data_IF_921751707130
#
_entry.id   IF_921751707130
#
_cell.length_a   1.000
_cell.length_b   1.000
_cell.length_c   1.000
_cell.angle_alpha   90.00
_cell.angle_beta   90.00
_cell.angle_gamma   90.00
#
_symmetry.space_group_name_H-M   'P 1'
#
loop_
_entity.id
_entity.type
_entity.pdbx_description
1 polymer ?
#
# COMPACT_ATOMS: atom_id res chain seq x y z
N UNK A 1 12.04 1.20 10.95
CA UNK A 1 11.14 1.79 10.46
C UNK A 1 9.55 0.72 10.94
N UNK A 2 8.74 1.13 11.49
CA UNK A 2 7.62 0.22 12.09
C UNK A 2 6.00 0.39 10.69
N UNK A 3 5.68 -0.27 10.41
CA UNK A 3 4.62 -0.37 9.65
C UNK A 3 3.34 -1.40 10.45
N UNK A 4 2.07 -0.36 10.46
CA UNK A 4 0.40 -1.11 10.67
C UNK A 4 -0.17 -1.65 9.47
N UNK A 5 -0.99 -2.37 9.14
CA UNK A 5 -1.52 -3.32 8.67
C UNK A 5 -2.93 -3.11 9.23
N UNK A 6 -4.08 -2.43 9.29
CA UNK A 6 -5.08 -1.94 10.12
C UNK A 6 -5.84 -2.98 9.98
N UNK A 7 -6.42 -3.62 8.47
CA UNK A 7 -6.91 -4.34 8.50
C UNK A 7 -6.43 -5.91 7.85
N UNK A 8 -5.41 -6.60 8.43
CA UNK A 8 -4.74 -7.79 7.12
C UNK A 8 -6.46 -8.65 6.54
N UNK A 9 -5.75 -9.38 5.67
CA UNK A 9 -6.39 -10.20 5.32
C UNK A 9 -5.45 -11.68 4.83
N UNK A 10 -6.51 -13.07 4.41
CA UNK A 10 -5.71 -14.08 4.01
C UNK A 10 -6.24 -13.80 2.27
N UNK A 11 -5.26 -13.49 1.49
CA UNK A 11 -5.05 -13.69 0.35
C UNK A 11 -5.31 -15.05 -0.38
N UNK A 12 -6.05 -15.30 -0.75
CA UNK A 12 -6.38 -17.24 -1.67
C UNK A 12 -5.84 -16.84 -3.23
N UNK A 13 -5.16 -17.28 -3.50
CA UNK A 13 -4.88 -17.33 -4.89
C UNK A 13 -5.55 -18.24 -5.61
N UNK A 14 -6.18 -18.18 -7.09
CA UNK A 14 -6.57 -18.87 -8.00
C UNK A 14 -6.00 -18.46 -9.43
N UNK A 15 -5.96 -19.66 -10.14
CA UNK A 15 -5.92 -19.23 -11.49
C UNK A 15 -7.38 -19.72 -11.89
N UNK A 16 -7.70 -19.18 -13.19
CA UNK A 16 -8.67 -19.36 -14.02
C UNK A 16 -8.80 -18.60 -15.12
N UNK A 17 -9.90 -18.61 -16.44
CA UNK A 17 -10.16 -17.70 -17.06
C UNK A 17 -11.41 -16.85 -17.00
N UNK A 18 -10.92 -16.06 -15.73
CA UNK A 18 -11.67 -14.77 -15.56
C UNK A 18 -13.12 -15.40 -14.88
N UNK A 19 -13.89 -14.23 -14.44
CA UNK A 19 -15.01 -14.66 -13.59
C UNK A 19 -16.41 -14.35 -14.64
N UNK A 20 -17.06 -14.59 -15.07
CA UNK A 20 -18.35 -14.45 -15.88
C UNK A 20 -19.66 -15.02 -14.59
N UNK A 21 -20.27 -13.79 -14.64
CA UNK A 21 -21.54 -13.56 -13.84
C UNK A 21 -22.61 -14.56 -13.69
N UNK A 22 -23.24 -14.89 -13.19
CA UNK A 22 -24.26 -15.55 -13.21
C UNK A 22 -24.10 -17.05 -14.10
N UNK A 23 -23.05 -17.45 -14.16
CA UNK A 23 -22.47 -19.06 -14.32
C UNK A 23 -21.60 -19.74 -13.17
N UNK A 24 -21.76 -20.97 -13.33
CA UNK A 24 -20.37 -21.43 -12.51
C UNK A 24 -19.12 -21.19 -13.12
N UNK A 25 -18.03 -20.63 -12.33
CA UNK A 25 -17.05 -20.60 -12.70
C UNK A 25 -16.02 -21.32 -12.03
N UNK A 26 -15.20 -22.54 -12.35
CA UNK A 26 -14.18 -23.16 -12.20
C UNK A 26 -12.65 -22.42 -12.22
N UNK A 27 -12.17 -22.68 -11.28
CA UNK A 27 -10.81 -22.05 -10.84
C UNK A 27 -10.16 -23.13 -10.17
N UNK A 28 -8.62 -23.01 -10.37
CA UNK A 28 -7.69 -23.61 -9.33
C UNK A 28 -7.00 -22.79 -8.70
N UNK A 29 -6.85 -23.30 -7.76
CA UNK A 29 -6.13 -23.07 -5.90
C UNK A 29 -5.10 -22.70 -6.47
N UNK A 30 -4.08 -21.98 -6.35
CA UNK A 30 -2.78 -21.95 -6.00
C UNK A 30 -1.78 -21.82 -4.75
N UNK A 31 -2.24 -20.74 -3.96
CA UNK A 31 -1.66 -20.70 -2.85
C UNK A 31 -2.72 -19.77 -1.52
N UNK A 32 -2.22 -19.84 -0.31
CA UNK A 32 -2.47 -18.83 0.60
C UNK A 32 -2.03 -18.00 1.53
N UNK A 33 -2.15 -17.20 1.43
CA UNK A 33 -1.11 -16.10 2.50
C UNK A 33 -1.30 -14.75 2.89
N UNK A 34 -0.99 -14.49 4.35
CA UNK A 34 -0.81 -13.40 5.05
C UNK A 34 -1.03 -12.10 3.90
N UNK A 35 -1.72 -11.17 3.74
CA UNK A 35 -1.37 -10.28 3.47
C UNK A 35 -2.21 -8.87 3.76
N UNK A 36 -1.55 -7.63 3.36
CA UNK A 36 -2.14 -6.25 3.49
C UNK A 36 -0.79 -5.37 2.99
N UNK A 37 -1.20 -3.70 3.15
CA UNK A 37 -0.66 -2.92 2.61
C UNK A 37 0.59 -3.00 3.36
N UNK A 38 0.37 -2.90 4.11
CA UNK A 38 2.11 -2.41 5.82
C UNK A 38 2.72 -3.97 5.94
N UNK A 39 2.13 -4.91 5.88
CA UNK A 39 3.13 -6.19 5.76
C UNK A 39 3.64 -6.37 4.69
N UNK A 40 3.06 -5.83 3.53
CA UNK A 40 3.49 -6.22 2.30
C UNK A 40 5.16 -4.98 1.78
N UNK A 41 4.76 -3.67 2.78
CA UNK A 41 6.02 -3.23 2.93
C UNK A 41 6.56 -3.09 3.37
N UNK A 42 6.29 -3.99 5.03
CA UNK A 42 7.47 -4.33 5.55
C UNK A 42 8.17 -5.43 5.33
N UNK A 43 7.91 -6.27 4.06
CA UNK A 43 8.45 -7.34 3.70
C UNK A 43 9.38 -6.89 2.42
N UNK A 44 9.12 -5.62 1.76
CA UNK A 44 10.13 -5.64 0.97
C UNK A 44 11.62 -4.43 1.76
N UNK A 45 10.93 -3.95 3.00
CA UNK A 45 11.51 -3.22 3.61
C UNK A 45 12.67 -4.37 3.90
N UNK A 46 12.35 -5.31 4.92
CA UNK A 46 12.93 -6.10 5.46
C UNK A 46 14.31 -6.88 4.35
N UNK A 47 14.05 -6.81 3.14
CA UNK A 47 15.10 -7.53 2.60
C UNK A 47 16.07 -6.45 2.19
N UNK A 48 15.87 -5.47 2.79
CA UNK A 48 17.26 -4.61 2.57
C UNK A 48 17.60 -4.16 4.28
N UNK A 49 17.18 -3.97 4.97
CA UNK A 49 17.04 -3.55 6.27
C UNK A 49 16.36 -4.61 7.51
N UNK A 50 17.50 -4.79 8.47
CA UNK A 50 17.10 -5.39 9.64
C UNK A 50 15.94 -4.93 10.57
N UNK A 51 16.13 -3.67 10.53
CA UNK A 51 15.11 -2.90 11.35
C UNK A 51 13.91 -2.37 10.70
N UNK A 52 13.13 -3.77 11.02
CA UNK A 52 12.00 -3.36 10.43
C UNK A 52 10.87 -4.36 11.60
N UNK A 53 9.53 -3.60 11.38
CA UNK A 53 8.46 -4.60 12.35
C UNK A 53 7.23 -4.15 11.64
N UNK A 54 6.25 -5.08 11.61
CA UNK A 54 4.72 -5.07 10.91
C UNK A 54 3.90 -5.91 12.23
N UNK A 55 3.41 -4.35 12.40
CA UNK A 55 1.79 -5.01 13.88
C UNK A 55 0.98 -5.22 12.61
N UNK A 56 0.31 -6.36 12.81
CA UNK A 56 -1.08 -6.64 12.34
C UNK A 56 -1.45 -7.26 13.94
N UNK A 57 -3.03 -6.55 14.07
CA UNK A 57 -4.64 -6.93 14.57
C UNK A 57 -4.97 -8.23 14.10
N UNK A 58 -4.90 -9.75 14.27
CA UNK A 58 -4.71 -10.71 13.72
C UNK A 58 -5.53 -11.56 14.38
N UNK A 59 -6.83 -12.25 14.04
CA UNK A 59 -7.54 -13.11 14.77
C UNK A 59 -7.71 -14.81 14.18
N UNK A 60 -8.19 -14.93 14.56
CA UNK A 60 -8.26 -16.82 13.45
C UNK A 60 -8.15 -16.68 12.34
N UNK A 61 -7.32 -17.54 11.66
CA UNK A 61 -7.40 -18.02 10.55
C UNK A 61 -7.92 -19.78 10.11
N UNK A 62 -9.26 -19.44 9.65
CA UNK A 62 -9.95 -21.42 9.41
C UNK A 62 -10.21 -21.72 10.95
N UNK A 63 -10.43 -20.65 11.87
CA UNK A 63 -11.03 -21.03 13.23
C UNK A 63 -9.60 -21.77 13.58
N UNK A 64 -8.55 -21.58 13.26
CA UNK A 64 -7.29 -21.92 14.39
C UNK A 64 -6.41 -20.53 14.76
N UNK A 65 -5.58 -20.33 15.44
CA UNK A 65 -4.82 -18.68 16.00
C UNK A 65 -3.81 -19.41 14.92
N UNK A 66 -3.57 -17.41 14.36
CA UNK A 66 -2.32 -17.61 13.59
C UNK A 66 -1.09 -17.88 14.12
N UNK A 67 -0.60 -18.72 13.07
CA UNK A 67 0.78 -19.23 13.15
C UNK A 67 1.60 -18.94 11.86
N UNK A 68 2.80 -18.64 12.14
CA UNK A 68 4.26 -18.78 11.45
C UNK A 68 4.04 -19.15 9.96
N UNK A 69 2.78 -20.50 9.65
CA UNK A 69 3.04 -20.70 8.10
C UNK A 69 2.14 -19.68 7.46
N UNK A 70 1.60 -18.82 7.98
CA UNK A 70 1.25 -17.65 7.55
C UNK A 70 1.62 -16.84 7.00
N UNK A 71 2.84 -16.31 6.78
CA UNK A 71 3.74 -15.58 6.54
C UNK A 71 5.20 -16.12 5.95
N UNK A 72 5.70 -16.98 5.61
CA UNK A 72 6.47 -18.04 5.52
C UNK A 72 7.82 -17.13 5.12
N UNK A 73 7.77 -16.25 3.89
CA UNK A 73 8.51 -15.50 3.13
C UNK A 73 8.85 -14.44 4.25
N UNK A 74 8.03 -13.81 5.48
CA UNK A 74 8.94 -12.71 5.98
C UNK A 74 9.76 -13.29 6.95
N UNK A 75 11.23 -12.66 7.14
CA UNK A 75 12.14 -12.59 8.26
C UNK A 75 11.23 -12.68 9.58
N UNK A 76 11.93 -13.76 10.38
CA UNK A 76 11.90 -14.17 11.64
C UNK A 76 11.83 -12.96 12.80
N UNK A 77 10.79 -12.36 13.42
CA UNK A 77 11.17 -11.54 14.02
C UNK A 77 10.32 -9.81 13.51
N UNK A 78 10.01 -9.65 12.18
CA UNK A 78 9.37 -8.97 11.54
C UNK A 78 7.91 -9.15 11.98
N UNK A 79 7.14 -9.63 11.93
CA UNK A 79 5.75 -10.05 12.01
C UNK A 79 5.46 -9.48 13.58
N UNK A 80 4.84 -8.66 14.17
CA UNK A 80 3.74 -8.56 15.08
C UNK A 80 2.68 -9.05 15.21
N UNK A 81 2.35 -9.81 16.19
CA UNK A 81 0.56 -10.18 16.09
C UNK A 81 -0.08 -9.75 17.35
N UNK A 82 -0.93 -8.72 17.06
CA UNK A 82 -1.91 -8.42 18.63
C UNK A 82 -3.38 -9.08 18.18
N UNK A 83 -3.76 -9.87 19.12
CA UNK A 83 -4.11 -10.86 18.72
C UNK A 83 -6.05 -10.34 19.17
N UNK A 84 -6.74 -10.42 18.58
CA UNK A 84 -8.06 -9.70 17.99
C UNK A 84 -9.07 -10.90 18.15
N UNK A 85 -10.47 -10.31 18.75
CA UNK A 85 -11.52 -12.01 18.54
C UNK A 85 -11.78 -11.74 17.57
N UNK A 86 -12.58 -10.98 16.10
CA UNK A 86 -12.91 -11.51 14.95
C UNK A 86 -11.83 -12.15 14.78
N UNK A 87 -12.46 -13.52 13.27
CA UNK A 87 -11.45 -14.10 12.44
C UNK A 87 -10.81 -13.17 11.54
N UNK A 88 -9.70 -13.12 10.72
CA UNK A 88 -9.37 -12.69 9.91
C UNK A 88 -10.58 -12.57 8.54
N UNK A 89 -10.42 -11.16 7.86
CA UNK A 89 -10.78 -11.36 6.36
C UNK A 89 -9.96 -12.17 5.53
N UNK A 90 -10.77 -12.58 4.63
CA UNK A 90 -10.28 -13.35 3.34
C UNK A 90 -10.39 -12.61 1.87
N UNK A 91 -9.69 -12.59 1.14
CA UNK A 91 -9.83 -12.14 -0.05
C UNK A 91 -9.43 -13.31 -1.38
N UNK A 92 -10.02 -13.48 -2.28
CA UNK A 92 -9.72 -14.27 -3.37
C UNK A 92 -9.37 -13.48 -4.33
N UNK A 93 -8.23 -13.58 -5.14
CA UNK A 93 -7.52 -13.00 -5.87
C UNK A 93 -7.51 -14.30 -7.08
N UNK A 94 -8.50 -14.05 -8.62
CA UNK A 94 -8.02 -14.84 -9.47
C UNK A 94 -7.70 -13.92 -10.43
N UNK A 95 -6.91 -14.82 -11.13
CA UNK A 95 -5.54 -14.90 -11.84
C UNK A 95 -5.78 -14.97 -12.96
N UNK A 96 -5.78 -14.52 -14.23
CA UNK A 96 -6.21 -15.31 -15.63
C UNK A 96 -4.89 -15.38 -16.55
N UNK A 97 -4.39 -16.12 -17.51
CA UNK A 97 -3.24 -16.18 -18.55
C UNK A 97 -2.68 -14.87 -19.26
N UNK A 98 -4.17 -14.44 -19.35
CA UNK A 98 -3.76 -13.30 -20.05
C UNK A 98 -2.95 -12.12 -19.16
N UNK A 99 -2.66 -12.67 -17.77
CA UNK A 99 -2.65 -11.56 -17.04
C UNK A 99 -3.16 -10.29 -16.30
N UNK A 100 -4.73 -10.60 -16.65
CA UNK A 100 -5.50 -10.10 -15.63
C UNK A 100 -6.03 -10.93 -14.28
N UNK A 101 -6.11 -9.46 -13.07
CA UNK A 101 -6.33 -9.87 -11.85
C UNK A 101 -7.81 -9.25 -11.39
N UNK A 102 -8.52 -9.99 -11.13
CA UNK A 102 -10.01 -9.90 -10.39
C UNK A 102 -9.88 -10.24 -8.92
N UNK A 103 -10.34 -9.09 -7.82
CA UNK A 103 -10.11 -9.31 -6.57
C UNK A 103 -11.84 -9.36 -5.87
N UNK A 104 -11.60 -10.52 -5.20
CA UNK A 104 -12.54 -10.47 -4.32
C UNK A 104 -12.28 -10.34 -2.83
N UNK A 105 -12.71 -9.11 -2.34
CA UNK A 105 -12.69 -8.78 -1.09
C UNK A 105 -13.17 -8.42 -0.14
N UNK A 106 -13.29 -8.68 0.93
CA UNK A 106 -13.99 -9.16 2.31
C UNK A 106 -14.08 -7.62 3.11
N UNK A 107 -15.25 -7.42 3.63
CA UNK A 107 -15.20 -6.24 4.29
C UNK A 107 -13.97 -6.39 5.55
N UNK A 108 -13.60 -5.31 6.25
CA UNK A 108 -13.13 -5.53 7.20
C UNK A 108 -13.68 -5.61 8.53
N UNK A 109 -12.96 -6.64 9.22
CA UNK A 109 -13.76 -7.10 10.55
C UNK A 109 -13.83 -5.83 11.83
N UNK A 110 -15.01 -5.22 12.18
CA UNK A 110 -15.19 -4.83 13.71
C UNK A 110 -13.89 -4.65 14.45
N UNK A 111 -13.13 -3.77 14.76
CA UNK A 111 -12.65 -3.82 16.18
C UNK A 111 -13.03 -3.12 17.11
N UNK A 112 -12.66 -3.77 18.64
CA UNK A 112 -13.65 -2.73 19.61
C UNK A 112 -12.32 -2.20 20.22
N UNK A 113 -12.86 -1.12 21.08
CA UNK A 113 -11.95 0.07 21.88
C UNK A 113 -10.22 -0.97 22.12
N UNK A 114 -10.61 -1.71 23.37
CA UNK A 114 -9.70 -2.26 23.52
C UNK A 114 -8.55 -3.07 22.82
N UNK A 115 -9.20 -3.91 21.59
CA UNK A 115 -8.37 -3.99 20.75
C UNK A 115 -7.56 -3.23 19.50
N UNK A 116 -8.16 -2.16 19.55
CA UNK A 116 -7.70 -1.11 18.55
C UNK A 116 -6.43 -0.72 19.75
N UNK A 117 -6.98 0.03 21.10
CA UNK A 117 -5.53 0.42 21.86
C UNK A 117 -4.96 -0.21 22.09
N UNK A 118 -4.67 -1.93 22.33
CA UNK A 118 -3.82 -2.88 22.25
C UNK A 118 -2.98 -2.58 21.00
N UNK A 119 -3.63 -2.69 19.88
CA UNK A 119 -2.86 -2.70 18.67
C UNK A 119 -1.69 -1.20 18.21
N UNK A 120 -2.59 0.36 19.05
CA UNK A 120 -2.30 1.68 18.89
C UNK A 120 -0.82 0.99 20.04
N UNK A 121 -1.48 0.77 21.19
CA UNK A 121 0.34 0.42 21.92
C UNK A 121 1.11 -0.51 21.60
N UNK A 122 0.99 -1.58 20.54
CA UNK A 122 1.63 -2.49 20.46
C UNK A 122 2.81 -2.15 19.12
N UNK A 123 2.14 -0.71 18.53
CA UNK A 123 2.78 -0.25 17.42
C UNK A 123 3.87 1.16 17.97
N UNK A 124 3.22 1.78 19.03
CA UNK A 124 4.27 2.60 19.55
C UNK A 124 5.43 2.03 20.24
N UNK A 125 5.26 0.94 21.32
CA UNK A 125 6.37 -0.18 21.36
C UNK A 125 7.25 -0.30 20.65
N UNK A 126 6.76 -0.88 19.58
CA UNK A 126 7.63 -1.05 18.37
C UNK A 126 8.25 -0.34 17.68
N UNK A 127 7.72 0.84 17.24
CA UNK A 127 8.72 2.53 17.00
C UNK A 127 9.35 2.69 18.49
N UNK A 128 9.19 2.48 19.34
CA UNK A 128 10.31 2.78 21.33
C UNK A 128 11.62 2.13 20.56
N UNK A 129 10.87 0.03 20.74
CA UNK A 129 12.05 -0.74 20.65
C UNK A 129 12.93 -0.65 19.74
N UNK A 130 12.78 -0.19 18.62
CA UNK A 130 13.61 -0.69 17.39
C UNK A 130 14.59 1.10 17.04
N UNK A 131 14.07 2.05 17.54
CA UNK A 131 14.12 3.78 17.19
C UNK A 131 13.68 3.68 15.59
N UNK A 132 12.44 3.60 15.27
CA UNK A 132 12.13 3.83 13.94
C UNK A 132 11.77 5.21 13.63
N UNK A 133 12.37 5.45 12.66
CA UNK A 133 12.14 7.05 12.20
C UNK A 133 11.01 6.95 11.67
N UNK A 134 10.04 6.16 11.18
CA UNK A 134 9.26 6.21 10.08
C UNK A 134 8.18 4.92 10.77
N UNK A 135 6.69 5.72 10.74
CA UNK A 135 5.46 4.54 11.11
C UNK A 135 4.85 4.81 9.62
N UNK A 136 4.74 3.75 9.11
CA UNK A 136 3.78 3.29 7.69
C UNK A 136 2.81 2.81 8.48
N UNK A 137 1.45 3.24 7.62
CA UNK A 137 -0.12 3.01 8.06
C UNK A 137 -0.59 2.62 6.46
N UNK A 138 -1.00 0.93 6.21
CA UNK A 138 -0.75 0.61 4.95
C UNK A 138 -1.94 -0.07 4.74
N UNK A 139 -3.13 0.05 4.01
CA UNK A 139 -4.57 -0.49 3.52
C UNK A 139 -5.58 0.08 4.58
N UNK A 140 -6.30 -1.12 4.30
CA UNK A 140 -8.29 -0.57 4.72
C UNK A 140 -8.05 -0.03 6.18
N UNK A 141 -8.89 0.58 6.56
CA UNK A 141 -9.62 0.64 7.98
C UNK A 141 -10.26 -0.02 8.18
N UNK A 142 -10.14 -0.79 9.84
CA UNK A 142 -11.05 -1.34 10.91
C UNK A 142 -12.29 -0.79 11.20
N UNK A 143 -13.47 -1.17 11.29
CA UNK A 143 -14.63 -0.22 11.83
C UNK A 143 -14.74 -0.21 13.47
N UNK A 144 -14.58 0.74 14.40
CA UNK A 144 -14.97 0.16 15.75
C UNK A 144 -16.49 -0.16 16.05
N UNK A 145 -16.71 -0.98 16.26
CA UNK A 145 -17.64 -1.84 17.39
C UNK A 145 -18.62 -0.89 17.91
N UNK A 146 -17.93 -0.27 18.68
CA UNK A 146 -18.80 0.91 19.16
C UNK A 146 -19.34 2.35 18.39
N UNK A 147 -18.97 2.85 17.29
CA UNK A 147 -19.38 4.20 16.78
C UNK A 147 -19.97 3.71 15.90
N UNK A 148 -19.47 2.17 14.68
CA UNK A 148 -19.74 2.01 13.38
C UNK A 148 -19.01 2.49 12.35
N UNK A 149 -18.48 3.61 12.86
CA UNK A 149 -17.21 4.10 12.07
C UNK A 149 -16.02 4.19 11.60
N UNK A 150 -15.15 4.34 10.95
CA UNK A 150 -13.64 3.54 11.18
C UNK A 150 -13.37 4.46 12.33
N UNK A 151 -11.83 3.32 12.72
CA UNK A 151 -10.76 3.58 13.88
C UNK A 151 -10.09 4.91 13.57
N UNK A 152 -9.98 5.57 14.83
CA UNK A 152 -8.89 6.71 14.41
C UNK A 152 -7.70 7.00 14.32
N UNK A 153 -7.17 6.75 13.47
CA UNK A 153 -5.41 7.23 13.20
C UNK A 153 -4.70 8.43 13.95
N UNK A 154 -5.07 9.90 14.16
CA UNK A 154 -5.16 10.64 14.98
C UNK A 154 -4.23 10.72 15.98
N UNK A 155 -4.70 10.41 17.17
CA UNK A 155 -3.76 10.15 18.66
C UNK A 155 -2.82 8.81 18.01
N UNK A 156 -2.68 8.23 17.63
CA UNK A 156 -1.59 7.24 16.68
C UNK A 156 -0.52 7.92 16.35
N UNK A 157 -1.00 8.83 15.24
CA UNK A 157 0.08 9.87 14.50
C UNK A 157 0.99 10.83 15.47
N UNK A 158 -0.12 11.50 16.48
CA UNK A 158 0.56 12.55 17.28
C UNK A 158 1.46 11.56 18.57
N UNK A 159 0.87 10.60 18.59
CA UNK A 159 2.04 9.85 19.67
C UNK A 159 3.12 9.30 18.87
N UNK A 160 3.43 8.58 18.21
CA UNK A 160 4.34 8.24 17.00
C UNK A 160 5.20 9.10 16.70
N UNK A 161 4.70 10.94 16.29
CA UNK A 161 5.67 11.63 16.04
C UNK A 161 6.18 12.18 17.55
N UNK A 162 5.31 12.19 18.45
CA UNK A 162 6.22 12.79 19.91
C UNK A 162 7.24 11.40 20.66
N UNK A 163 7.34 10.47 19.66
CA UNK A 163 8.69 9.66 19.35
C UNK A 163 9.67 9.56 18.61
N UNK A 164 9.53 11.11 17.80
CA UNK A 164 10.36 10.88 16.91
C UNK A 164 10.01 10.37 15.44
N UNK A 165 9.01 9.63 15.57
CA UNK A 165 8.69 8.72 13.98
C UNK A 165 7.67 10.41 12.76
N UNK A 166 8.34 9.92 11.87
CA UNK A 166 7.47 10.87 10.64
C UNK A 166 6.46 9.53 10.01
N UNK A 167 5.57 10.05 9.30
CA UNK A 167 3.93 9.54 9.35
C UNK A 167 3.89 9.21 7.60
N UNK A 168 3.76 8.03 7.19
CA UNK A 168 3.58 7.67 5.65
C UNK A 168 2.34 6.85 5.50
N UNK A 169 1.93 7.26 4.66
CA UNK A 169 0.24 6.40 4.45
C UNK A 169 0.19 5.60 2.96
N UNK A 170 -0.78 4.80 3.17
CA UNK A 170 -0.98 4.26 2.20
C UNK A 170 -2.03 3.19 1.76
N UNK A 171 -3.38 4.38 1.62
CA UNK A 171 -4.70 4.14 1.70
C UNK A 171 -5.51 4.08 0.79
N UNK A 172 -6.74 3.85 0.84
CA UNK A 172 -7.79 4.31 -0.61
C UNK A 172 -8.96 5.34 0.00
N UNK A 173 -9.62 5.80 -0.86
CA UNK A 173 -11.44 5.79 -1.17
C UNK A 173 -11.14 7.03 0.34
N UNK A 174 -12.52 7.39 1.77
CA UNK A 174 -12.64 8.19 2.37
C UNK A 174 -11.53 8.44 3.61
N UNK A 175 -10.58 7.04 4.03
CA UNK A 175 -9.45 7.27 4.71
C UNK A 175 -8.30 8.10 3.99
N UNK A 176 -7.91 7.66 2.89
CA UNK A 176 -6.89 8.81 2.30
C UNK A 176 -7.01 10.01 2.42
N UNK A 177 -8.55 10.39 1.41
CA UNK A 177 -8.96 11.78 1.66
C UNK A 177 -9.09 12.66 3.01
N UNK A 178 -9.10 11.77 4.01
CA UNK A 178 -8.85 12.36 5.57
C UNK A 178 -7.91 12.72 5.57
N UNK A 179 -6.34 11.25 5.74
CA UNK A 179 -5.16 11.74 6.70
C UNK A 179 -4.43 12.12 5.48
N UNK A 180 -4.73 12.57 4.27
CA UNK A 180 -3.84 13.24 3.23
C UNK A 180 -4.14 14.82 3.70
N UNK A 181 -4.90 15.51 4.35
CA UNK A 181 -4.71 16.56 4.98
C UNK A 181 -4.50 16.44 6.56
N UNK A 182 -3.85 15.25 7.34
CA UNK A 182 -3.54 15.21 8.72
C UNK A 182 -2.14 15.77 8.62
N UNK A 183 -1.99 17.17 9.02
CA UNK A 183 -0.40 17.80 9.66
C UNK A 183 1.09 16.80 9.53
N UNK A 184 0.84 15.75 10.79
CA UNK A 184 1.31 14.90 10.83
C UNK A 184 2.31 14.09 9.71
N UNK A 185 1.28 14.22 8.51
CA UNK A 185 1.59 12.97 7.46
C UNK A 185 2.48 13.74 6.27
N UNK A 186 3.84 13.10 6.42
CA UNK A 186 4.76 13.40 5.46
C UNK A 186 4.76 12.61 4.17
N UNK A 187 4.37 11.51 3.95
CA UNK A 187 3.95 10.76 2.57
C UNK A 187 2.83 10.06 2.32
N UNK A 188 2.31 10.18 1.29
CA UNK A 188 1.57 9.54 0.83
C UNK A 188 1.65 8.85 -0.73
N UNK A 189 0.64 8.16 -0.55
CA UNK A 189 1.28 7.08 -2.13
C UNK A 189 -0.55 6.47 -2.89
N UNK A 190 -0.88 7.73 -3.23
CA UNK A 190 -2.05 7.33 -4.09
C UNK A 190 -1.60 6.28 -5.38
N UNK A 191 -2.49 5.91 -5.99
CA UNK A 191 -2.46 5.40 -7.36
C UNK A 191 -3.51 6.87 -8.56
N UNK A 192 -3.35 6.54 -9.45
CA UNK A 192 -3.82 7.72 -10.10
C UNK A 192 -5.27 8.16 -10.06
N UNK A 193 -6.24 6.62 -10.02
CA UNK A 193 -7.87 6.97 -9.81
C UNK A 193 -7.47 7.40 -8.31
N UNK A 194 -7.13 6.89 -7.36
CA UNK A 194 -7.04 7.53 -5.49
C UNK A 194 -6.48 9.33 -5.88
N UNK A 195 -6.02 9.63 -6.98
CA UNK A 195 -5.11 11.09 -6.92
C UNK A 195 -6.05 12.16 -7.54
N UNK A 196 -6.91 11.18 -8.91
CA UNK A 196 -8.16 12.00 -9.51
C UNK A 196 -9.46 12.33 -8.20
N UNK A 197 -9.68 10.91 -7.53
CA UNK A 197 -10.56 11.23 -6.41
C UNK A 197 -10.22 12.05 -5.33
N UNK A 198 -9.02 12.49 -4.39
CA UNK A 198 -9.09 13.27 -3.76
C UNK A 198 -8.59 14.61 -4.51
N UNK A 199 -7.82 15.07 -5.65
CA UNK A 199 -8.38 16.03 -6.30
C UNK A 199 -9.56 16.72 -7.06
N UNK A 200 -10.24 15.95 -7.73
CA UNK A 200 -12.07 16.16 -7.69
C UNK A 200 -12.00 16.49 -9.09
N UNK A 201 -10.55 15.78 -9.98
CA UNK A 201 -10.42 16.37 -11.65
C UNK A 201 -10.16 14.64 -12.52
N UNK A 202 -10.40 14.79 -13.44
CA UNK A 202 -10.24 13.76 -14.30
C UNK A 202 -8.38 14.08 -14.65
N UNK A 203 -7.53 13.31 -14.58
CA UNK A 203 -6.01 13.68 -15.29
C UNK A 203 -5.55 12.39 -16.32
N UNK A 204 -5.33 13.35 -17.39
CA UNK A 204 -5.07 12.73 -18.57
C UNK A 204 -3.62 13.00 -19.21
N UNK A 205 -2.58 13.97 -18.48
CA UNK A 205 -1.00 14.11 -18.92
C UNK A 205 -0.38 14.26 -17.34
N UNK A 206 0.37 13.77 -17.29
CA UNK A 206 1.56 13.91 -16.58
C UNK A 206 1.58 15.75 -15.79
N UNK A 207 0.91 16.52 -16.97
CA UNK A 207 1.05 17.84 -16.14
C UNK A 207 -0.06 18.13 -15.14
N UNK A 208 -0.84 17.55 -15.66
CA UNK A 208 -2.47 16.97 -14.82
C UNK A 208 -2.02 16.72 -13.29
N UNK A 209 -1.72 15.76 -13.38
CA UNK A 209 -0.90 14.68 -12.16
C UNK A 209 -0.06 15.58 -11.34
N UNK A 210 0.57 16.26 -12.10
CA UNK A 210 1.97 17.36 -11.16
C UNK A 210 0.82 17.88 -10.44
N UNK A 211 -0.03 18.92 -11.01
CA UNK A 211 -0.59 19.98 -10.56
C UNK A 211 -1.82 19.16 -9.24
N UNK A 212 -2.31 18.39 -9.70
CA UNK A 212 -2.80 17.53 -9.02
C UNK A 212 -2.44 17.82 -7.42
N UNK A 213 -1.18 17.07 -7.63
CA UNK A 213 -0.30 16.76 -6.27
C UNK A 213 -0.32 17.91 -5.53
N UNK A 214 0.56 19.01 -6.55
CA UNK A 214 0.69 20.26 -5.92
C UNK A 214 -0.50 20.73 -5.01
N UNK A 215 -1.52 20.09 -5.32
CA UNK A 215 -3.02 21.27 -4.99
C UNK A 215 -3.07 20.23 -3.89
N UNK A 216 -2.71 19.19 -3.64
CA UNK A 216 -2.66 18.50 -2.72
C UNK A 216 -2.05 18.83 -1.22
N UNK A 217 -0.68 18.91 -1.74
CA UNK A 217 0.22 20.00 -1.19
C UNK A 217 0.26 20.74 -0.53
N UNK A 218 -0.26 21.92 -1.40
CA UNK A 218 -0.94 23.32 -0.70
C UNK A 218 -1.87 23.09 0.01
N UNK A 219 -2.83 22.35 0.12
CA UNK A 219 -4.17 21.79 1.28
C UNK A 219 -3.56 21.69 2.32
N UNK A 220 -3.01 20.60 2.11
CA UNK A 220 -2.00 20.00 3.36
C UNK A 220 -1.39 21.03 3.81
N UNK A 221 -0.77 21.94 3.73
CA UNK A 221 0.22 22.79 4.74
C UNK A 221 1.32 23.08 5.15
N UNK A 222 1.66 21.73 5.05
CA UNK A 222 3.19 21.11 5.81
C UNK A 222 3.84 20.59 5.14
N UNK A 223 5.39 19.94 5.25
CA UNK A 223 5.86 19.81 3.93
C UNK A 223 5.32 18.01 3.44
N UNK A 224 5.04 18.02 3.10
CA UNK A 224 3.98 16.44 2.20
C UNK A 224 5.36 15.93 0.49
N UNK A 225 5.21 14.75 0.36
CA UNK A 225 5.73 13.84 -0.35
C UNK A 225 4.90 13.05 -1.13
N UNK A 226 3.89 13.60 -2.56
CA UNK A 226 3.03 12.37 -2.99
C UNK A 226 3.74 11.97 -3.76
N UNK A 227 3.81 10.39 -4.00
CA UNK A 227 3.98 9.40 -4.59
C UNK A 227 3.03 9.20 -5.58
N UNK A 228 2.76 8.72 -6.73
CA UNK A 228 1.67 8.34 -7.47
C UNK A 228 2.34 7.26 -8.44
N UNK A 229 1.85 6.46 -8.07
CA UNK A 229 1.68 5.11 -9.12
C UNK A 229 1.00 5.29 -10.36
N UNK A 230 1.63 5.09 -11.71
CA UNK A 230 0.92 5.73 -12.55
C UNK A 230 0.77 4.13 -13.74
N UNK A 231 0.84 2.91 -13.09
CA UNK A 231 0.90 1.60 -13.57
C UNK A 231 2.40 1.45 -14.61
N UNK A 232 1.63 1.51 -16.12
CA UNK A 232 2.87 1.21 -17.10
C UNK A 232 3.53 2.58 -17.28
N UNK A 233 3.05 3.73 -16.90
CA UNK A 233 3.84 5.39 -17.20
C UNK A 233 4.66 5.02 -15.71
N UNK A 234 4.75 4.07 -14.52
CA UNK A 234 5.97 4.09 -13.71
C UNK A 234 5.77 4.90 -12.31
N UNK A 235 6.53 5.59 -11.78
CA UNK A 235 6.11 6.55 -10.55
C UNK A 235 6.71 7.69 -10.86
N UNK A 236 5.62 8.43 -10.08
CA UNK A 236 6.30 10.19 -10.17
C UNK A 236 6.03 10.56 -8.51
N UNK A 237 6.78 11.51 -8.28
CA UNK A 237 7.50 11.89 -7.25
C UNK A 237 7.25 13.70 -6.85
N UNK A 238 6.35 13.82 -6.09
CA UNK A 238 6.14 15.52 -6.21
C UNK A 238 5.96 16.01 -4.66
N UNK A 239 6.86 16.96 -4.97
CA UNK A 239 7.03 17.87 -3.37
C UNK A 239 7.02 19.33 -3.82
N UNK A 240 6.45 20.16 -2.62
CA UNK A 240 6.70 21.77 -3.03
C UNK A 240 7.57 22.63 -4.38
N UNK A 241 8.69 22.05 -3.79
CA UNK A 241 10.20 22.30 -4.84
C UNK A 241 10.61 21.35 -5.46
N UNK A 242 10.00 20.57 -5.96
CA UNK A 242 10.25 19.27 -6.80
C UNK A 242 9.56 18.29 -7.58
N UNK A 243 9.72 17.69 -8.42
CA UNK A 243 8.89 16.51 -9.09
C UNK A 243 9.97 15.86 -10.00
N UNK A 244 10.05 14.49 -9.82
CA UNK A 244 10.49 13.09 -10.35
C UNK A 244 10.05 12.17 -11.00
N UNK A 245 10.26 11.82 -11.69
CA UNK A 245 9.62 10.34 -12.47
C UNK A 245 10.21 9.73 -12.99
N UNK A 246 9.93 8.50 -12.67
CA UNK A 246 10.81 7.39 -13.16
C UNK A 246 10.40 6.26 -14.54
N UNK A 247 10.10 5.88 -15.45
CA UNK A 247 9.44 4.99 -16.03
C UNK A 247 9.44 3.14 -15.51
N UNK A 248 8.61 2.79 -15.48
CA UNK A 248 8.54 1.00 -15.53
C UNK A 248 8.91 0.61 -16.08
N UNK A 249 10.29 -0.61 -15.75
CA UNK A 249 10.65 -1.36 -16.45
C UNK A 249 9.96 -2.11 -17.28
N UNK A 250 10.21 -2.79 -18.37
CA UNK A 250 9.84 -3.36 -18.92
C UNK A 250 10.06 -5.10 -18.53
N UNK A 251 8.93 -5.50 -18.01
CA UNK A 251 8.61 -6.96 -17.67
C UNK A 251 7.78 -8.00 -17.21
N UNK A 252 7.45 -8.92 -18.08
CA UNK A 252 6.37 -9.83 -18.06
C UNK A 252 5.16 -9.49 -16.83
N UNK A 253 4.45 -9.30 -17.23
CA UNK A 253 2.89 -9.00 -15.61
C UNK A 253 2.77 -10.40 -15.76
N UNK A 254 2.76 -10.49 -14.21
CA UNK A 254 2.25 -12.28 -14.15
C UNK A 254 1.00 -11.57 -13.05
N UNK A 255 1.28 -10.45 -11.99
CA UNK A 255 0.22 -9.98 -10.93
C UNK A 255 0.58 -8.77 -10.49
N UNK A 256 -0.51 -8.19 -10.80
CA UNK A 256 -0.26 -6.26 -10.72
C UNK A 256 -0.30 -6.25 -8.81
N UNK A 257 -0.91 -7.08 -7.79
CA UNK A 257 -0.89 -6.86 -6.64
C UNK A 257 0.56 -7.12 -6.19
N UNK A 258 -0.04 -5.87 -4.78
CA UNK A 258 1.51 -5.49 -4.05
C UNK A 258 2.68 -4.72 -4.78
N UNK A 259 2.46 -4.49 -6.20
CA UNK A 259 3.07 -3.46 -6.84
C UNK A 259 3.42 -2.09 -5.94
N UNK A 260 2.18 -1.13 -5.81
CA UNK A 260 2.45 -0.31 -5.36
C UNK A 260 2.55 -0.43 -4.11
N UNK A 261 2.50 -1.23 -3.01
CA UNK A 261 3.47 -1.40 -1.91
C UNK A 261 4.93 -1.66 -1.71
N UNK A 262 5.01 -2.44 -3.18
CA UNK A 262 6.63 -2.92 -2.84
C UNK A 262 7.40 -1.50 -3.62
N UNK A 263 6.71 -0.76 -4.44
CA UNK A 263 6.88 0.89 -4.83
C UNK A 263 7.16 1.93 -3.50
N UNK A 264 6.51 1.83 -2.74
CA UNK A 264 5.83 2.52 -1.58
C UNK A 264 7.54 2.19 -0.93
N UNK A 265 8.02 0.76 -0.63
CA UNK A 265 8.63 0.10 -0.06
C UNK A 265 10.25 0.54 -0.30
N UNK A 266 10.16 0.66 -1.62
CA UNK A 266 11.55 1.18 -2.57
C UNK A 266 11.72 2.72 -2.47
N UNK A 267 10.56 3.30 -1.94
CA UNK A 267 10.68 4.87 -2.17
C UNK A 267 11.20 4.93 -0.54
N UNK A 268 10.19 4.32 -0.04
CA UNK A 268 10.84 4.80 1.66
C UNK A 268 12.19 3.99 2.42
N UNK A 269 13.16 3.49 1.46
CA UNK A 269 14.03 2.39 1.75
C UNK A 269 15.05 4.09 1.36
N UNK A 270 14.87 4.70 0.27
CA UNK A 270 15.89 5.36 0.25
C UNK A 270 15.86 7.17 0.65
N UNK A 271 14.10 7.25 0.77
CA UNK A 271 13.70 8.39 1.41
C UNK A 271 14.23 9.03 2.62
N UNK A 272 15.23 9.89 2.55
CA UNK A 272 15.34 10.46 4.13
C UNK A 272 16.70 9.94 4.58
N UNK A 273 17.46 9.32 4.30
CA UNK A 273 18.53 8.76 5.08
C UNK A 273 19.21 9.99 5.78
N UNK A 274 19.49 9.67 7.36
CA UNK A 274 19.70 11.11 8.40
C UNK A 274 21.17 11.56 8.22
N UNK A 275 22.28 10.54 7.44
CA UNK A 275 23.43 11.25 7.53
C UNK A 275 23.77 11.73 6.02
N UNK A 276 22.45 11.92 4.98
CA UNK A 276 22.97 12.17 3.56
C UNK A 276 21.66 12.90 3.41
N UNK A 277 21.04 14.47 3.66
CA UNK A 277 20.47 15.50 3.68
C UNK A 277 20.09 15.81 2.28
N UNK A 278 20.96 15.22 1.37
CA UNK A 278 21.20 14.85 -0.22
C UNK A 278 20.60 14.08 -1.32
N UNK A 279 19.58 13.05 -0.26
CA UNK A 279 18.96 12.28 -1.57
C UNK A 279 17.90 13.00 -1.99
N UNK A 280 18.16 12.91 -3.23
CA UNK A 280 17.11 14.24 -4.33
C UNK A 280 15.76 12.81 -4.31
N UNK A 281 15.26 13.74 -4.20
CA UNK A 281 13.27 12.42 -4.90
C UNK A 281 13.71 11.75 -5.89
N UNK A 282 14.75 12.36 -7.01
CA UNK A 282 14.89 10.78 -7.73
C UNK A 282 15.49 9.93 -7.40
N UNK A 283 16.22 9.55 -6.92
CA UNK A 283 16.76 8.17 -6.28
C UNK A 283 15.61 7.12 -5.68
N UNK A 284 15.40 8.21 -4.61
CA UNK A 284 13.68 7.55 -4.30
C UNK A 284 12.77 6.78 -5.07
N UNK A 285 12.57 7.67 -6.25
CA UNK A 285 11.55 7.34 -7.07
C UNK A 285 11.89 6.40 -8.30
N UNK A 286 13.48 6.34 -8.63
CA UNK A 286 14.00 5.13 -9.34
C UNK A 286 13.92 3.99 -8.81
N UNK A 287 14.06 4.07 -7.42
CA UNK A 287 14.52 2.56 -6.42
C UNK A 287 12.82 2.18 -6.34
N UNK A 288 12.22 3.12 -5.71
CA UNK A 288 10.38 2.64 -5.95
C UNK A 288 9.90 2.36 -7.24
N UNK A 289 10.16 2.90 -8.53
CA UNK A 289 9.90 2.06 -10.13
C UNK A 289 10.34 0.64 -10.11
N UNK A 290 12.10 0.72 -9.53
CA UNK A 290 12.22 -0.40 -9.79
C UNK A 290 11.60 -1.79 -9.17
N UNK A 291 11.32 -1.28 -7.77
CA UNK A 291 10.91 -2.25 -6.75
C UNK A 291 9.10 -2.41 -7.67
N UNK A 292 8.34 -1.75 -7.95
CA UNK A 292 7.11 -1.92 -8.18
C UNK A 292 6.98 -2.22 -9.58
N UNK A 293 8.09 -2.14 -10.35
CA UNK A 293 7.99 -2.89 -11.50
C UNK A 293 8.43 -4.68 -10.93
N UNK A 294 9.34 -4.88 -10.57
CA UNK A 294 10.31 -5.93 -10.23
C UNK A 294 8.92 -6.82 -9.48
N UNK A 295 7.99 -6.16 -8.86
CA UNK A 295 7.01 -7.39 -7.74
C UNK A 295 5.63 -7.44 -8.98
N UNK A 296 5.42 -7.01 -9.75
CA UNK A 296 4.43 -7.42 -10.67
C UNK A 296 5.31 -8.82 -11.83
N UNK A 297 6.11 -9.04 -12.21
CA UNK A 297 6.74 -10.35 -12.60
C UNK A 297 6.52 -11.63 -11.43
N UNK A 298 5.99 -10.83 -10.40
CA UNK A 298 6.12 -12.42 -9.63
C UNK A 298 4.09 -12.84 -9.61
N UNK A 299 4.02 -14.02 -9.30
CA UNK A 299 3.02 -14.64 -8.80
C UNK A 299 2.37 -14.49 -7.73
N UNK A 300 3.36 -13.68 -6.73
CA UNK A 300 2.89 -13.33 -5.12
C UNK A 300 3.04 -11.50 -5.14
N UNK A 301 2.56 -11.40 -4.24
CA UNK A 301 2.64 -9.58 -3.99
C UNK A 301 4.08 -9.55 -3.56
N UNK A 302 5.33 -10.64 -2.91
CA UNK A 302 6.63 -10.07 -2.27
C UNK A 302 7.15 -11.04 -3.40
N UNK A 303 8.40 -9.97 -4.15
CA UNK A 303 9.53 -11.10 -4.78
C UNK A 303 10.48 -11.17 -3.86
N UNK A 304 11.47 -12.28 -4.21
CA UNK A 304 12.29 -12.56 -3.66
C UNK A 304 13.66 -12.11 -2.95
N UNK A 305 14.03 -10.95 -3.89
CA UNK A 305 14.66 -10.52 -4.51
C UNK A 305 14.48 -8.69 -4.62
N UNK A 306 14.49 -7.92 -3.81
CA UNK A 306 14.69 -7.00 -4.30
C UNK A 306 15.92 -5.33 -4.47
N UNK A 307 16.59 -5.23 -5.69
CA UNK A 307 18.09 -4.65 -5.45
C UNK A 307 17.68 -3.17 -5.07
N UNK A 308 19.02 -2.88 -4.26
CA UNK A 308 19.54 -1.57 -3.55
C UNK A 308 19.80 -0.59 -3.90
N UNK A 309 19.61 -1.12 -5.26
CA UNK A 309 20.01 -0.07 -6.07
C UNK A 309 18.94 0.47 -7.69
N UNK A 310 18.80 1.57 -7.80
CA UNK A 310 17.60 1.72 -8.93
C UNK A 310 18.08 0.65 -10.48
N UNK A 311 17.37 0.39 -11.30
CA UNK A 311 17.51 -0.45 -12.65
C UNK A 311 17.48 0.43 -13.45
N UNK A 312 16.24 1.79 -13.26
CA UNK A 312 15.96 2.65 -14.06
C UNK A 312 16.75 4.21 -13.61
N UNK A 313 16.44 5.08 -14.36
CA UNK A 313 17.23 6.02 -13.98
C UNK A 313 15.87 7.19 -14.18
N UNK A 314 15.48 8.23 -13.52
CA UNK A 314 14.60 9.54 -13.39
C UNK A 314 14.59 10.20 -14.70
N UNK A 315 13.72 10.55 -15.32
CA UNK A 315 13.47 11.10 -17.02
C UNK A 315 12.64 12.67 -16.86
N UNK A 316 12.79 13.71 -17.35
CA UNK A 316 12.33 14.75 -17.34
C UNK A 316 10.83 14.46 -17.38
N UNK A 317 9.79 15.41 -16.95
CA UNK A 317 8.14 15.34 -16.91
C UNK A 317 7.79 16.15 -18.14
N UNK A 318 7.02 15.18 -18.97
CA UNK A 318 6.76 15.98 -20.33
C UNK A 318 5.74 16.72 -19.52
N UNK A 319 4.84 17.75 -19.57
CA UNK A 319 3.50 17.99 -18.61
C UNK A 319 2.56 17.89 -19.73
N UNK A 320 2.79 17.92 -21.16
CA UNK A 320 2.15 17.39 -22.40
C UNK A 320 1.82 15.97 -22.85
N UNK A 321 2.43 15.25 -21.99
CA UNK A 321 2.52 14.02 -22.38
C UNK A 321 1.45 13.26 -22.00
N UNK A 322 0.50 12.71 -22.69
CA UNK A 322 -0.55 11.72 -21.95
C UNK A 322 -0.28 10.73 -21.07
N UNK A 323 -0.91 10.07 -20.62
CA UNK A 323 -1.03 8.98 -19.80
C UNK A 323 -1.19 7.69 -20.82
N UNK A 324 -0.61 6.76 -20.19
CA UNK A 324 -1.29 5.66 -21.13
C UNK A 324 -2.73 5.20 -20.46
N UNK A 325 -3.52 4.72 -21.32
CA UNK A 325 -5.16 4.39 -20.75
C UNK A 325 -4.61 2.93 -20.17
N UNK A 326 -5.23 2.83 -18.73
CA UNK A 326 -5.21 2.20 -17.94
C UNK A 326 -5.37 1.38 -18.95
N UNK A 327 -4.48 -0.32 -18.92
CA UNK A 327 -5.07 -1.69 -19.33
C UNK A 327 -6.07 -1.77 -19.08
N UNK A 328 -7.93 -2.09 -20.34
CA UNK A 328 -8.79 -2.36 -19.65
C UNK A 328 -9.44 -3.26 -18.56
N UNK A 329 -9.51 -2.66 -17.22
CA UNK A 329 -9.59 -2.87 -16.40
C UNK A 329 -11.08 -2.97 -16.68
N UNK A 330 -11.97 -4.42 -17.04
CA UNK A 330 -13.57 -4.30 -16.87
C UNK A 330 -13.61 -4.23 -15.92
N UNK A 331 -14.67 -3.30 -15.50
CA UNK A 331 -15.64 -2.67 -14.38
C UNK A 331 -16.74 -3.48 -15.06
N UNK A 332 -16.90 -4.07 -13.61
CA UNK A 332 -18.36 -4.64 -14.25
C UNK A 332 -19.15 -4.08 -14.00
N UNK A 333 -19.56 -2.84 -14.33
CA UNK A 333 -20.60 -1.91 -14.69
C UNK A 333 -21.95 -2.69 -14.54
N UNK A 334 -22.75 -3.17 -13.58
CA UNK A 334 -23.62 -3.70 -14.11
C UNK A 334 -24.46 -4.36 -13.19
N UNK A 335 -24.35 -4.06 -11.53
CA UNK A 335 -25.21 -4.63 -10.70
C UNK A 335 -25.41 -3.77 -9.70
N UNK A 336 -26.36 -2.51 -10.38
CA UNK A 336 -27.54 -1.27 -9.54
C UNK A 336 -28.71 -1.24 -10.35
N UNK A 337 -29.09 -2.37 -9.46
CA UNK A 337 -30.68 -2.45 -10.74
C UNK A 337 -31.42 -3.35 -9.97
N UNK A 338 -32.39 -3.24 -9.20
CA UNK A 338 -33.31 -3.99 -8.63
C UNK A 338 -33.44 -4.58 -7.53
N UNK A 339 -33.32 -3.69 -6.36
CA UNK A 339 -34.98 -4.49 -5.05
C UNK A 339 -35.87 -3.48 -5.15
N UNK A 340 -37.17 -3.70 -5.98
CA UNK A 340 -38.30 -2.84 -5.01
C UNK A 340 -38.93 -3.77 -4.40
#
# INVERSE_FOLDING_TARGET
MVTLTPSPAIDRVYSGDGIVPGVVNRVSYQNSYLAGKGLNIAYGLSLVSPHVKAVVPLGAVDGAPPHRGWWPDVADGVVEVVPVSRPVRQNAIIATVDGHTTNLNEEPPSLDRAEWARTVDRTLAMIEWIGADRLVVGGTLPRATETGGHVDLGPLFESAHALGARIAIDMSGTALSRYARHPLVDVIKPNLSELQGIAHDTLRTFGDVVEAARAVIRRHGSPLTVVVSLGEDGLLGVRADAVSWAPALAVPVVNTTGAGDSALAGVLSALDHPTDPVHPLDEAIAIGATWGSLAVAHSTTRPPQLPVRALVATEPVQSHQALAEPSAIRTVSGLTGAHA
#
